data_IF_865872251591
#
_entry.id   IF_865872251591
#
_cell.length_a   1.000
_cell.length_b   1.000
_cell.length_c   1.000
_cell.angle_alpha   90.00
_cell.angle_beta   90.00
_cell.angle_gamma   90.00
#
_symmetry.space_group_name_H-M   'P 1'
#
loop_
_entity.id
_entity.type
_entity.pdbx_description
1 polymer ?
#
# COMPACT_ATOMS: atom_id res chain seq x y z
N UNK A 1 -21.38 -4.46 6.22
CA UNK A 1 -21.85 -3.66 5.07
C UNK A 1 -20.56 -3.26 4.55
N UNK A 2 -20.58 -2.70 3.98
CA UNK A 2 -19.60 -2.00 2.78
C UNK A 2 -19.33 -0.56 2.99
N UNK A 3 -18.96 0.13 3.43
CA UNK A 3 -18.53 1.57 3.10
C UNK A 3 -17.09 2.04 2.05
N UNK A 4 -17.48 2.21 0.89
CA UNK A 4 -16.68 2.90 -0.43
C UNK A 4 -16.45 4.49 0.19
N UNK A 5 -14.83 4.55 -0.47
CA UNK A 5 -14.27 5.59 -0.18
C UNK A 5 -12.86 5.55 0.45
N UNK A 6 -11.85 6.81 0.29
CA UNK A 6 -10.61 6.66 0.46
C UNK A 6 -10.19 7.01 1.97
N UNK A 7 -11.27 7.23 2.94
CA UNK A 7 -11.12 7.57 4.14
C UNK A 7 -11.95 6.52 5.18
N UNK A 8 -11.07 6.43 6.26
CA UNK A 8 -12.21 5.38 6.73
C UNK A 8 -13.59 6.60 7.69
N UNK A 9 -14.12 5.53 7.92
CA UNK A 9 -15.65 6.33 8.10
C UNK A 9 -15.92 5.86 9.63
N UNK A 10 -16.43 6.41 10.47
CA UNK A 10 -17.47 5.97 11.38
C UNK A 10 -18.84 5.49 11.09
N UNK A 11 -19.11 4.45 11.53
CA UNK A 11 -20.45 4.05 11.05
C UNK A 11 -21.49 3.66 12.42
N UNK A 12 -22.27 4.44 12.94
CA UNK A 12 -22.45 3.83 13.88
C UNK A 12 -23.98 3.03 14.21
N UNK A 13 -23.07 2.02 13.68
CA UNK A 13 -23.91 -0.05 13.65
C UNK A 13 -23.53 -0.40 14.47
N UNK A 14 -24.16 -1.24 15.42
CA UNK A 14 -24.26 -2.03 16.54
C UNK A 14 -24.16 -3.07 15.91
N UNK A 15 -23.25 -4.53 15.94
CA UNK A 15 -23.34 -6.12 15.20
C UNK A 15 -23.66 -5.62 14.11
N UNK A 16 -22.71 -5.08 13.75
CA UNK A 16 -22.01 -5.42 11.75
C UNK A 16 -20.61 -5.37 11.72
N UNK A 17 -20.16 -6.62 10.48
CA UNK A 17 -19.29 -6.39 10.19
C UNK A 17 -18.66 -5.46 8.82
N UNK A 18 -17.86 -4.93 9.48
CA UNK A 18 -17.53 -3.92 8.38
C UNK A 18 -16.86 -3.98 7.38
N UNK A 19 -16.83 -3.85 5.93
CA UNK A 19 -15.86 -3.50 5.40
C UNK A 19 -15.38 -2.09 4.47
N UNK A 20 -14.11 -1.36 4.86
CA UNK A 20 -13.43 -0.94 4.07
C UNK A 20 -12.45 -0.41 3.56
N UNK A 21 -11.89 0.94 3.17
CA UNK A 21 -10.37 1.09 3.10
C UNK A 21 -10.01 2.26 4.10
N UNK A 22 -8.68 2.32 4.27
CA UNK A 22 -8.06 2.82 4.65
C UNK A 22 -8.17 3.19 6.15
N UNK A 23 -8.80 2.32 6.98
CA UNK A 23 -8.62 1.66 8.35
C UNK A 23 -7.31 1.78 9.12
N UNK A 24 -7.52 2.64 10.56
CA UNK A 24 -6.56 2.71 11.41
C UNK A 24 -6.38 1.54 12.55
N UNK A 25 -5.30 1.12 12.67
CA UNK A 25 -5.35 -0.08 14.16
C UNK A 25 -5.43 0.56 15.38
N UNK A 26 -5.18 1.75 15.57
CA UNK A 26 -5.16 2.68 16.49
C UNK A 26 -6.76 2.50 17.08
N UNK A 27 -7.85 2.61 16.22
CA UNK A 27 -9.27 3.18 16.23
C UNK A 27 -9.95 1.78 16.26
N UNK A 28 -9.32 0.31 15.83
CA UNK A 28 -9.86 -0.50 15.72
C UNK A 28 -11.17 -1.29 17.11
N UNK A 29 -10.64 -0.59 18.21
CA UNK A 29 -11.16 -1.09 18.82
C UNK A 29 -12.55 0.00 19.08
N UNK A 30 -13.22 0.79 17.98
CA UNK A 30 -14.59 1.57 18.07
C UNK A 30 -15.26 0.36 17.02
N UNK A 31 -14.96 -0.28 15.99
CA UNK A 31 -15.15 -1.23 15.45
C UNK A 31 -14.80 -3.01 15.45
N UNK A 32 -14.98 -3.64 16.45
CA UNK A 32 -14.50 -4.83 16.41
C UNK A 32 -14.32 -5.69 15.26
N UNK A 33 -15.21 -5.41 14.61
CA UNK A 33 -15.18 -6.38 13.26
C UNK A 33 -14.96 -5.29 11.85
N UNK A 34 -14.22 -4.34 11.75
CA UNK A 34 -14.07 -3.40 10.65
C UNK A 34 -12.66 -4.32 10.07
N UNK A 35 -13.08 -4.63 8.89
CA UNK A 35 -12.10 -5.72 8.09
C UNK A 35 -11.66 -3.93 6.54
N UNK A 36 -10.09 -4.23 6.57
CA UNK A 36 -9.71 -3.51 5.05
C UNK A 36 -10.00 -3.77 4.10
N UNK A 37 -10.42 -3.63 3.23
CA UNK A 37 -10.59 -4.12 1.54
C UNK A 37 -9.54 -3.45 0.67
N UNK A 38 -8.90 -4.44 0.22
CA UNK A 38 -7.89 -4.40 -0.78
C UNK A 38 -8.00 -3.46 -2.27
N UNK A 39 -7.21 -2.42 -2.26
CA UNK A 39 -7.51 -1.34 -2.81
C UNK A 39 -7.51 -2.35 -4.73
N UNK A 40 -8.26 -2.93 -5.50
CA UNK A 40 -7.96 -4.05 -6.36
C UNK A 40 -7.75 -3.40 -7.75
N UNK A 41 -6.45 -3.83 -8.41
CA UNK A 41 -5.60 -3.67 -9.05
C UNK A 41 -5.77 -4.36 -10.43
N UNK A 42 -5.43 -3.92 -11.50
CA UNK A 42 -5.41 -5.01 -12.71
C UNK A 42 -4.25 -5.75 -12.21
N UNK A 43 -4.90 -6.95 -13.38
CA UNK A 43 -3.48 -8.05 -13.34
C UNK A 43 -2.21 -6.85 -14.43
N UNK A 44 -1.33 -6.75 -13.74
CA UNK A 44 -0.12 -6.57 -14.29
C UNK A 44 0.67 -7.37 -15.25
N UNK A 45 0.87 -8.83 -14.95
CA UNK A 45 1.62 -9.47 -15.16
C UNK A 45 0.88 -10.18 -16.23
N UNK A 46 -0.55 -10.05 -16.31
CA UNK A 46 -1.58 -10.88 -17.33
C UNK A 46 -1.09 -9.76 -18.89
N UNK A 47 -1.50 -8.40 -18.39
CA UNK A 47 -1.53 -7.16 -19.18
C UNK A 47 -0.31 -7.24 -19.94
N UNK A 48 1.05 -7.10 -19.48
CA UNK A 48 1.99 -6.61 -19.78
C UNK A 48 2.94 -7.95 -20.19
N UNK A 49 3.14 -9.21 -19.79
CA UNK A 49 3.85 -10.30 -19.44
C UNK A 49 2.98 -11.55 -19.97
N UNK A 50 1.84 -11.33 -20.41
CA UNK A 50 0.63 -12.25 -21.32
C UNK A 50 0.83 -13.84 -19.99
N UNK A 51 0.96 -13.49 -18.93
CA UNK A 51 0.29 -13.93 -17.38
C UNK A 51 1.66 -14.74 -16.71
N UNK A 52 3.23 -14.15 -17.68
CA UNK A 52 4.18 -15.10 -17.40
C UNK A 52 4.80 -14.35 -16.43
N UNK A 53 5.26 -14.33 -14.60
CA UNK A 53 6.01 -13.69 -13.91
C UNK A 53 7.30 -13.27 -14.54
N UNK A 54 7.86 -11.90 -14.47
CA UNK A 54 9.13 -11.92 -14.92
C UNK A 54 9.85 -11.89 -13.47
N UNK A 55 10.74 -13.14 -13.12
CA UNK A 55 11.06 -13.18 -11.90
C UNK A 55 12.77 -12.92 -11.94
N UNK A 56 13.30 -11.71 -11.35
CA UNK A 56 14.13 -10.58 -10.95
C UNK A 56 15.57 -11.50 -10.08
N UNK A 57 16.80 -11.71 -10.25
CA UNK A 57 17.86 -12.62 -9.74
C UNK A 57 18.04 -11.79 -8.90
N UNK A 58 18.65 -11.99 -7.23
CA UNK A 58 19.41 -11.61 -6.23
C UNK A 58 20.42 -10.51 -7.21
N UNK A 59 20.72 -9.60 -6.79
CA UNK A 59 22.27 -8.94 -6.77
C UNK A 59 22.88 -8.67 -5.46
N UNK A 60 23.82 -7.97 -5.19
CA UNK A 60 24.78 -7.59 -4.31
C UNK A 60 23.58 -6.36 -3.35
N UNK A 61 23.13 -5.35 -4.11
CA UNK A 61 22.79 -4.58 -3.81
C UNK A 61 21.43 -4.01 -3.80
N UNK A 62 19.99 -4.55 -3.28
CA UNK A 62 18.84 -4.09 -3.38
C UNK A 62 18.41 -2.59 -4.17
N UNK A 63 17.81 -3.54 -5.28
CA UNK A 63 17.50 -1.94 -6.25
C UNK A 63 16.23 -1.24 -5.76
N UNK A 64 15.68 -0.33 -5.13
CA UNK A 64 14.36 0.61 -4.68
C UNK A 64 13.64 1.09 -5.96
N UNK A 65 12.57 1.23 -6.25
CA UNK A 65 11.79 1.62 -7.41
C UNK A 65 10.68 2.50 -6.45
N UNK A 66 10.21 3.69 -7.22
CA UNK A 66 9.62 4.98 -7.05
C UNK A 66 8.91 5.19 -8.33
N UNK A 67 7.69 5.43 -9.10
CA UNK A 67 7.08 6.14 -9.54
C UNK A 67 5.90 6.16 -9.06
N UNK A 68 5.79 8.12 -8.47
CA UNK A 68 4.77 9.10 -8.44
C UNK A 68 4.77 10.01 -7.79
N UNK A 69 4.04 10.62 -7.30
CA UNK A 69 4.14 12.08 -6.42
C UNK A 69 4.88 11.95 -5.39
N UNK A 70 5.47 12.75 -4.74
CA UNK A 70 6.46 12.54 -3.81
C UNK A 70 7.04 13.76 -3.37
N UNK A 71 6.77 14.96 -4.27
CA UNK A 71 6.65 16.56 -4.23
C UNK A 71 5.43 17.78 -4.46
N UNK A 72 5.10 18.27 -3.42
CA UNK A 72 4.26 19.14 -3.45
C UNK A 72 4.78 20.70 -3.41
N UNK A 73 3.73 21.40 -4.36
CA UNK A 73 4.14 23.10 -4.60
C UNK A 73 3.04 23.66 -3.37
N UNK A 74 3.44 24.58 -3.21
CA UNK A 74 2.94 25.64 -1.87
C UNK A 74 1.81 25.80 -1.77
N UNK A 75 0.99 26.14 -3.18
CA UNK A 75 -0.28 26.00 -3.42
C UNK A 75 -1.38 24.79 -2.90
N UNK A 76 -0.31 23.38 -3.15
CA UNK A 76 -1.25 22.06 -3.11
C UNK A 76 -1.03 22.13 -1.25
N UNK A 77 0.05 22.18 -0.72
CA UNK A 77 -0.42 22.64 0.70
C UNK A 77 -1.31 23.27 1.08
N UNK A 78 -1.40 24.73 1.00
CA UNK A 78 -2.27 25.64 1.26
C UNK A 78 -3.81 24.70 1.27
N UNK A 79 -4.63 24.46 -0.10
CA UNK A 79 -5.71 23.54 -0.28
C UNK A 79 -5.47 22.36 -0.16
N UNK A 80 -4.33 21.04 0.59
CA UNK A 80 -4.43 20.27 1.45
C UNK A 80 -5.11 20.55 3.02
N UNK A 81 -4.23 21.48 3.46
CA UNK A 81 -4.90 22.40 4.91
C UNK A 81 -5.94 22.83 4.76
N UNK A 82 -6.52 23.60 3.89
CA UNK A 82 -7.65 24.36 3.83
C UNK A 82 -9.03 22.99 3.82
N UNK A 83 -8.55 21.78 3.25
CA UNK A 83 -9.64 21.38 3.05
C UNK A 83 -9.21 19.99 4.23
N UNK A 84 -8.26 19.61 4.86
CA UNK A 84 -7.85 19.00 6.49
C UNK A 84 -8.51 19.23 7.52
N UNK A 85 -8.93 21.06 7.75
CA UNK A 85 -9.43 21.78 8.82
C UNK A 85 -11.01 21.69 8.44
N UNK A 86 -11.61 22.03 7.27
CA UNK A 86 -12.91 22.00 6.79
C UNK A 86 -13.56 20.32 7.23
N UNK A 87 -12.75 19.01 6.64
CA UNK A 87 -12.76 17.89 7.18
C UNK A 87 -13.05 17.81 8.81
N UNK A 88 -12.33 17.90 8.83
CA UNK A 88 -12.18 18.31 10.71
C UNK A 88 -13.60 18.86 11.36
N UNK A 89 -13.50 20.23 11.13
CA UNK A 89 -15.09 20.75 11.22
C UNK A 89 -16.24 20.36 11.57
N UNK A 90 -16.13 19.72 10.12
CA UNK A 90 -17.32 18.83 9.89
C UNK A 90 -17.42 17.55 10.74
N UNK A 91 -16.14 16.58 10.80
CA UNK A 91 -16.15 15.63 11.25
C UNK A 91 -16.36 16.04 13.62
N UNK A 92 -15.81 17.14 13.58
CA UNK A 92 -16.61 17.34 15.01
C UNK A 92 -18.05 17.92 15.36
N UNK A 93 -18.46 18.53 14.22
CA UNK A 93 -20.17 18.69 14.68
C UNK A 93 -21.08 17.78 13.68
N UNK A 94 -20.23 16.14 13.49
CA UNK A 94 -21.39 14.88 13.70
C UNK A 94 -21.97 15.33 12.02
N UNK A 95 -21.17 16.18 11.24
CA UNK A 95 -21.61 16.07 9.69
C UNK A 95 -21.38 15.35 8.81
N UNK A 96 -20.17 14.52 9.21
CA UNK A 96 -19.05 13.98 8.46
C UNK A 96 -18.87 12.20 9.31
N UNK A 97 -19.20 11.42 8.33
CA UNK A 97 -18.69 10.47 9.24
C UNK A 97 -17.27 9.92 9.04
N UNK A 98 -16.65 10.54 8.01
CA UNK A 98 -15.29 10.44 7.73
C UNK A 98 -14.01 11.07 8.50
N UNK A 99 -13.17 9.98 8.77
CA UNK A 99 -11.83 10.73 10.06
C UNK A 99 -11.07 11.32 9.45
N UNK A 100 -10.81 12.53 9.40
CA UNK A 100 -9.99 13.76 8.75
C UNK A 100 -8.45 13.41 8.54
N UNK A 101 -7.85 13.63 7.38
CA UNK A 101 -6.87 12.82 7.24
C UNK A 101 -5.69 13.86 8.06
N UNK A 102 -4.21 13.59 8.38
CA UNK A 102 -3.29 14.02 9.06
C UNK A 102 -3.56 15.35 7.92
N UNK A 103 -3.08 16.75 9.37
CA UNK A 103 -2.42 18.06 8.68
C UNK A 103 -0.87 17.94 8.16
N UNK A 104 -0.40 16.93 7.97
CA UNK A 104 1.23 16.70 7.10
C UNK A 104 0.73 15.75 5.72
N UNK A 105 0.36 16.38 4.81
CA UNK A 105 0.66 15.81 3.59
C UNK A 105 1.45 14.75 3.34
N UNK A 106 0.73 13.47 2.32
CA UNK A 106 1.45 12.16 2.31
C UNK A 106 2.33 12.16 1.42
N UNK A 107 2.44 13.40 0.81
CA UNK A 107 4.26 13.61 0.27
C UNK A 107 5.32 13.91 0.38
N UNK A 108 5.01 14.73 1.70
CA UNK A 108 5.77 14.98 2.56
C UNK A 108 6.77 13.72 3.04
N UNK A 109 5.83 12.39 3.45
CA UNK A 109 6.57 11.47 4.13
C UNK A 109 7.01 10.43 3.24
N UNK A 110 6.71 10.49 1.83
CA UNK A 110 6.98 10.44 0.51
C UNK A 110 8.54 10.56 0.61
N UNK A 111 8.76 11.84 0.04
CA UNK A 111 9.97 12.75 -0.10
C UNK A 111 10.90 12.33 1.26
N UNK A 112 11.17 12.67 2.03
CA UNK A 112 11.42 11.69 3.28
C UNK A 112 12.20 10.79 2.87
N UNK A 113 11.50 9.50 2.62
CA UNK A 113 11.76 8.63 2.69
C UNK A 113 12.70 7.97 1.55
N UNK A 114 12.01 8.89 0.22
CA UNK A 114 13.04 8.82 -0.87
C UNK A 114 14.34 9.44 -0.97
N UNK A 115 13.88 10.66 -0.27
CA UNK A 115 15.64 11.37 0.14
C UNK A 115 16.75 10.28 1.02
N UNK A 116 15.83 9.58 1.86
CA UNK A 116 16.90 8.79 3.24
C UNK A 116 17.34 7.67 1.87
N UNK A 117 16.66 7.11 1.62
CA UNK A 117 16.74 6.49 0.29
C UNK A 117 18.20 6.69 -0.75
N UNK A 118 17.86 7.77 -1.43
CA UNK A 118 18.78 8.07 -2.52
C UNK A 118 20.31 8.71 -1.92
N UNK A 119 20.25 9.02 -0.89
CA UNK A 119 21.36 9.47 -0.31
C UNK A 119 22.05 8.23 0.56
N UNK A 120 21.59 7.35 0.94
CA UNK A 120 22.47 5.92 0.86
C UNK A 120 23.39 5.10 -0.13
N UNK A 121 24.53 4.71 0.23
CA UNK A 121 25.07 3.99 -0.31
C UNK A 121 24.54 2.28 -0.45
N UNK A 122 23.43 2.08 0.80
CA UNK A 122 23.51 0.25 0.63
C UNK A 122 22.09 -0.09 -0.22
N UNK A 123 21.57 1.11 -1.02
CA UNK A 123 20.56 0.71 -1.89
C UNK A 123 20.58 1.63 -3.19
N UNK A 124 20.26 1.05 -4.51
CA UNK A 124 20.23 1.29 -5.42
C UNK A 124 19.12 2.24 -5.74
N UNK A 125 18.39 3.16 -6.77
CA UNK A 125 17.38 3.66 -6.78
C UNK A 125 17.27 3.88 -8.01
N UNK A 126 15.81 3.55 -8.03
CA UNK A 126 15.12 3.87 -9.60
C UNK A 126 13.73 4.67 -9.59
N UNK A 127 13.63 6.38 -9.00
CA UNK A 127 12.85 7.06 -8.87
C UNK A 127 12.53 8.05 -9.76
N UNK A 128 11.22 7.99 -9.92
CA UNK A 128 10.29 8.69 -11.15
C UNK A 128 9.32 9.40 -10.22
N UNK A 129 10.31 10.60 -9.70
CA UNK A 129 9.84 11.59 -8.89
C UNK A 129 8.46 12.49 -9.92
N UNK A 130 7.06 12.85 -9.60
CA UNK A 130 6.24 13.40 -9.77
C UNK A 130 5.47 14.85 -9.41
N UNK A 131 5.56 15.67 -10.05
CA UNK A 131 4.95 16.81 -9.12
C UNK A 131 3.41 16.80 -9.17
N UNK A 132 3.07 16.08 -10.59
CA UNK A 132 1.12 16.32 -10.02
C UNK A 132 1.29 14.46 -9.89
N UNK A 133 -0.23 14.21 -9.35
CA UNK A 133 -0.30 12.74 -9.50
C UNK A 133 -1.19 12.15 -10.79
N UNK A 134 -0.96 11.35 -10.53
CA UNK A 134 -0.72 10.70 -12.39
C UNK A 134 -0.44 11.42 -13.21
N UNK A 135 0.79 12.37 -12.86
CA UNK A 135 1.53 13.17 -13.82
C UNK A 135 0.81 13.88 -14.75
N UNK A 136 0.10 14.49 -13.72
CA UNK A 136 -1.54 15.44 -14.44
C UNK A 136 -2.33 15.11 -15.36
N UNK A 137 -2.72 13.45 -16.02
CA UNK A 137 -3.21 12.83 -16.63
C UNK A 137 -5.10 13.28 -16.29
N UNK A 138 -5.64 13.80 -16.80
CA UNK A 138 -7.09 13.88 -16.30
C UNK A 138 -8.33 13.47 -16.89
N UNK A 139 -8.04 12.91 -18.40
CA UNK A 139 -9.06 11.73 -18.73
C UNK A 139 -9.34 10.67 -18.22
N UNK A 140 -10.60 10.06 -17.93
CA UNK A 140 -10.20 8.80 -17.43
C UNK A 140 -10.39 7.65 -18.58
N UNK A 141 -10.46 8.11 -19.30
CA UNK A 141 -10.00 7.03 -20.54
C UNK A 141 -8.49 6.64 -20.31
N UNK A 142 -7.37 7.40 -20.50
CA UNK A 142 -6.43 7.48 -20.59
C UNK A 142 -5.70 6.94 -19.03
N UNK A 143 -6.53 6.98 -18.02
CA UNK A 143 -6.10 6.99 -17.05
C UNK A 143 -6.15 5.30 -17.15
N UNK A 144 -7.02 4.69 -17.78
CA UNK A 144 -7.56 3.45 -17.75
C UNK A 144 -6.94 2.60 -18.84
N UNK A 145 -6.36 3.00 -19.59
CA UNK A 145 -5.41 2.80 -20.67
C UNK A 145 -4.12 2.20 -20.18
N UNK A 146 -4.00 0.65 -20.43
CA UNK A 146 -2.91 0.02 -19.83
C UNK A 146 -1.63 0.81 -20.89
N UNK A 147 -2.07 0.74 -21.73
CA UNK A 147 -0.33 1.19 -22.74
C UNK A 147 -0.49 2.41 -23.19
N UNK A 148 -1.27 3.62 -22.05
CA UNK A 148 -0.60 4.96 -22.14
C UNK A 148 0.69 5.22 -21.22
N UNK A 149 1.75 6.31 -22.03
CA UNK A 149 2.79 5.96 -21.53
C UNK A 149 3.41 6.20 -19.88
N UNK A 150 2.43 7.04 -19.60
CA UNK A 150 2.39 6.85 -17.90
C UNK A 150 2.36 6.15 -17.00
N UNK A 151 1.61 4.96 -17.52
CA UNK A 151 1.10 3.80 -17.01
C UNK A 151 2.44 2.93 -17.48
N UNK A 152 2.75 2.81 -18.93
CA UNK A 152 3.77 1.62 -18.38
C UNK A 152 4.90 2.23 -18.34
N UNK A 153 5.36 3.19 -18.12
CA UNK A 153 6.40 4.06 -17.29
C UNK A 153 6.37 3.60 -15.84
N UNK A 154 4.79 3.97 -15.15
CA UNK A 154 4.99 3.26 -13.61
C UNK A 154 5.22 1.55 -13.87
N UNK A 155 4.61 1.05 -14.73
CA UNK A 155 4.59 -0.24 -14.40
C UNK A 155 5.78 -1.62 -14.85
N UNK A 156 6.67 -0.58 -15.92
CA UNK A 156 8.43 -1.11 -15.74
C UNK A 156 9.10 -0.40 -14.68
N UNK A 157 8.66 0.88 -14.29
CA UNK A 157 9.37 1.09 -12.50
C UNK A 157 9.44 -0.19 -11.82
N UNK A 158 8.15 -0.57 -11.52
CA UNK A 158 8.03 -1.84 -10.65
C UNK A 158 8.57 -2.73 -11.10
N UNK A 159 8.25 -3.43 -12.65
CA UNK A 159 8.67 -4.25 -12.80
C UNK A 159 10.90 -4.65 -13.04
N UNK A 160 11.03 -3.49 -13.20
CA UNK A 160 12.55 -3.48 -13.44
C UNK A 160 13.01 -3.33 -11.55
N UNK A 161 12.76 -3.14 -10.32
CA UNK A 161 13.53 -2.77 -9.83
C UNK A 161 12.92 -4.02 -8.42
N UNK A 162 14.14 -4.43 -7.61
CA UNK A 162 13.80 -5.33 -6.66
C UNK A 162 12.80 -5.14 -5.20
N UNK A 163 12.79 -3.70 -4.85
CA UNK A 163 11.73 -3.67 -3.92
C UNK A 163 10.99 -2.38 -4.72
N UNK A 164 9.66 -2.24 -3.56
CA UNK A 164 8.97 -1.08 -4.17
C UNK A 164 8.73 0.05 -2.77
N UNK A 165 8.89 1.34 -2.81
CA UNK A 165 8.46 2.24 -1.73
C UNK A 165 6.78 2.30 -1.86
N UNK A 166 6.01 1.87 -0.65
CA UNK A 166 4.62 1.15 -0.25
C UNK A 166 4.33 2.10 0.77
N UNK A 167 3.95 3.56 0.52
CA UNK A 167 3.38 4.66 1.22
C UNK A 167 2.15 5.00 0.99
N UNK A 168 1.33 5.32 2.11
CA UNK A 168 0.12 6.04 2.12
C UNK A 168 -0.51 7.01 1.38
N UNK A 169 -1.47 7.01 0.58
CA UNK A 169 -2.09 8.28 0.08
C UNK A 169 -2.63 9.48 0.89
N UNK A 170 -4.15 10.11 0.18
CA UNK A 170 -4.76 10.73 1.20
C UNK A 170 -5.54 9.60 1.93
N UNK A 171 -5.95 8.82 1.76
CA UNK A 171 -6.39 7.40 3.05
C UNK A 171 -5.36 6.78 4.03
N UNK A 172 -5.41 6.04 4.65
CA UNK A 172 -4.30 5.47 5.38
C UNK A 172 -4.14 4.06 4.85
N UNK A 173 -4.11 4.04 2.96
CA UNK A 173 -3.97 2.69 2.30
C UNK A 173 -2.86 3.08 1.37
N UNK A 174 -2.10 2.18 0.96
CA UNK A 174 -1.23 2.17 -0.35
C UNK A 174 -1.63 1.26 -1.64
N UNK A 175 -2.49 2.08 -2.02
CA UNK A 175 -2.61 1.13 -3.77
C UNK A 175 -1.51 0.48 -4.20
N UNK A 176 -0.02 0.77 -4.32
CA UNK A 176 0.92 0.66 -4.50
C UNK A 176 1.64 -0.67 -4.11
N UNK A 177 0.98 -0.97 -3.04
CA UNK A 177 1.32 -2.16 -1.85
C UNK A 177 0.74 -2.96 -2.68
N UNK A 178 -0.56 -3.50 -3.32
CA UNK A 178 -0.95 -4.26 -4.12
C UNK A 178 -0.73 -4.13 -5.65
N UNK A 179 -0.51 -3.37 -6.33
CA UNK A 179 0.12 -3.28 -7.13
C UNK A 179 1.70 -3.83 -7.10
N UNK A 180 2.40 -3.74 -6.45
CA UNK A 180 3.99 -4.31 -5.89
C UNK A 180 3.37 -5.85 -6.35
N UNK A 181 2.25 -6.01 -5.41
CA UNK A 181 2.36 -7.84 -5.07
C UNK A 181 1.96 -8.28 -6.05
N UNK A 182 1.39 -7.20 -6.79
CA UNK A 182 0.60 -7.80 -7.97
C UNK A 182 1.47 -7.98 -9.32
N UNK A 183 2.77 -7.03 -8.94
CA UNK A 183 3.65 -7.62 -10.07
C UNK A 183 4.86 -8.75 -9.68
N UNK A 184 4.65 -9.66 -8.56
CA UNK A 184 5.63 -10.10 -8.06
C UNK A 184 7.02 -9.49 -7.10
N UNK A 185 7.14 -8.54 -6.65
CA UNK A 185 7.57 -7.32 -6.08
C UNK A 185 7.43 -7.20 -4.58
N UNK A 186 8.74 -7.31 -4.27
CA UNK A 186 8.27 -7.30 -2.95
C UNK A 186 8.81 -5.44 -2.09
N UNK A 187 7.37 -5.26 -1.30
CA UNK A 187 7.05 -3.74 -1.18
C UNK A 187 8.12 -3.24 0.02
N UNK A 188 8.31 -1.93 0.39
CA UNK A 188 9.22 -1.50 1.30
C UNK A 188 7.56 -0.57 1.90
N UNK A 189 6.84 -1.11 2.89
CA UNK A 189 5.85 -1.05 3.51
C UNK A 189 6.25 -0.05 4.94
N UNK A 190 5.51 0.86 4.68
CA UNK A 190 5.87 2.46 5.52
C UNK A 190 4.79 2.41 6.28
N UNK A 191 4.75 2.00 7.33
CA UNK A 191 3.42 1.68 8.28
C UNK A 191 2.99 3.05 8.76
N UNK A 192 1.86 3.18 8.64
CA UNK A 192 1.02 4.76 9.24
C UNK A 192 0.17 4.69 10.08
N UNK A 193 0.16 3.44 11.04
CA UNK A 193 -1.01 2.84 11.81
C UNK A 193 -2.07 1.75 11.22
N UNK A 194 -1.88 1.42 9.96
CA UNK A 194 -2.60 0.91 8.80
C UNK A 194 -3.06 -0.47 9.05
N UNK A 195 -4.65 -0.76 9.09
CA UNK A 195 -4.77 -2.28 8.79
C UNK A 195 -4.68 -2.78 7.81
N UNK A 196 -4.38 -4.20 7.42
CA UNK A 196 -4.28 -4.73 6.19
C UNK A 196 -5.58 -5.74 5.84
N UNK A 197 -5.81 -5.78 4.68
CA UNK A 197 -6.55 -6.74 4.28
C UNK A 197 -5.91 -8.33 5.26
N UNK A 198 -6.83 -9.11 5.60
CA UNK A 198 -6.53 -10.22 6.15
C UNK A 198 -5.47 -10.52 6.73
N UNK A 199 -5.57 -9.22 7.88
CA UNK A 199 -4.62 -9.64 9.10
C UNK A 199 -4.49 -10.32 10.24
N UNK A 200 -5.75 -10.44 10.44
CA UNK A 200 -6.28 -12.07 11.06
C UNK A 200 -5.54 -13.22 10.33
N UNK A 201 -5.25 -13.43 9.20
CA UNK A 201 -4.72 -14.47 8.45
C UNK A 201 -3.40 -14.90 8.03
N UNK A 202 -2.96 -13.29 7.67
CA UNK A 202 -1.74 -13.39 7.20
C UNK A 202 -0.83 -12.69 7.88
N UNK A 203 0.75 -13.39 7.73
CA UNK A 203 1.68 -12.85 8.51
C UNK A 203 2.22 -11.57 7.01
N UNK A 204 1.90 -10.13 7.26
CA UNK A 204 2.32 -9.43 6.32
C UNK A 204 3.96 -9.15 6.37
N UNK A 205 4.41 -9.09 7.88
CA UNK A 205 6.09 -8.98 7.23
C UNK A 205 7.08 -10.18 6.41
N UNK A 206 6.06 -11.46 6.03
CA UNK A 206 6.78 -12.31 5.89
C UNK A 206 7.25 -12.10 4.09
N UNK A 207 6.29 -11.27 4.03
CA UNK A 207 6.02 -10.12 1.98
C UNK A 207 6.12 -9.10 1.94
N UNK A 208 7.04 -8.39 3.28
CA UNK A 208 7.80 -6.87 2.93
C UNK A 208 8.47 -6.65 4.04
N UNK A 209 9.49 -5.34 3.26
CA UNK A 209 10.59 -4.95 3.99
C UNK A 209 9.54 -3.70 4.95
N UNK A 210 9.58 -4.75 6.61
CA UNK A 210 7.95 -3.55 7.26
C UNK A 210 8.67 -2.74 8.23
N UNK A 211 8.26 -1.47 7.74
CA UNK A 211 9.22 0.26 8.81
C UNK A 211 7.96 0.69 9.09
N UNK A 212 8.30 0.82 10.63
CA UNK A 212 7.19 1.23 11.59
C UNK A 212 7.55 3.23 11.28
N UNK A 213 6.69 3.94 11.41
CA UNK A 213 6.95 5.37 11.37
C UNK A 213 8.20 5.83 11.54
N UNK A 214 8.36 5.27 13.37
CA UNK A 214 9.78 5.89 13.64
C UNK A 214 10.89 5.39 13.62
N UNK A 215 10.88 4.29 12.67
CA UNK A 215 12.01 3.29 11.98
C UNK A 215 12.46 4.09 10.87
N UNK A 216 11.46 4.92 10.07
CA UNK A 216 12.12 5.79 8.58
C UNK A 216 13.33 6.18 8.96
N UNK A 217 13.98 7.05 9.92
CA UNK A 217 15.06 7.34 9.57
C UNK A 217 16.09 6.27 9.47
N UNK A 218 16.12 5.02 9.57
CA UNK A 218 16.75 3.64 9.12
C UNK A 218 16.23 2.51 8.10
N UNK A 219 15.53 3.37 7.28
CA UNK A 219 14.58 2.80 5.92
C UNK A 219 16.15 2.02 5.17
N UNK A 220 16.88 2.54 5.03
CA UNK A 220 17.81 1.71 3.80
C UNK A 220 18.22 1.03 4.22
N UNK A 221 18.85 0.81 5.74
CA UNK A 221 19.97 -0.23 6.87
C UNK A 221 18.41 -1.10 6.91
N UNK A 222 17.25 -1.15 7.49
CA UNK A 222 16.52 -2.06 7.26
C UNK A 222 16.38 -2.95 5.61
N UNK A 223 16.15 -2.17 4.55
CA UNK A 223 16.03 -2.65 3.14
C UNK A 223 17.45 -3.25 2.61
N UNK A 224 18.71 -3.20 3.36
CA UNK A 224 19.58 -3.68 3.40
C UNK A 224 19.81 -4.83 3.83
N UNK A 225 19.55 -4.94 5.16
CA UNK A 225 19.69 -6.27 5.88
C UNK A 225 18.62 -7.17 5.35
N UNK A 226 17.13 -6.47 5.42
CA UNK A 226 16.37 -7.69 4.92
C UNK A 226 16.60 -8.14 3.70
N UNK A 227 17.67 -7.62 2.60
CA UNK A 227 18.24 -8.05 1.49
C UNK A 227 19.25 -9.36 2.15
N UNK A 228 20.04 -8.43 3.04
CA UNK A 228 21.17 -9.54 3.21
C UNK A 228 20.63 -10.65 3.91
N UNK A 229 19.34 -10.47 4.53
CA UNK A 229 18.73 -12.09 5.04
C UNK A 229 18.41 -13.02 4.32
N UNK A 230 18.08 -12.77 3.27
CA UNK A 230 17.67 -13.65 2.09
C UNK A 230 18.77 -14.45 0.88
N UNK A 231 18.97 -15.57 1.04
CA UNK A 231 19.56 -16.55 -0.21
C UNK A 231 18.56 -15.93 -1.03
N UNK A 232 19.78 -16.29 -2.62
CA UNK A 232 19.41 -16.14 -3.69
C UNK A 232 18.12 -16.74 -4.07
N UNK A 233 18.12 -18.40 -3.78
CA UNK A 233 17.00 -19.07 -3.94
C UNK A 233 15.33 -18.31 -3.24
N UNK A 234 15.75 -17.82 -1.74
CA UNK A 234 14.72 -17.44 -0.72
C UNK A 234 14.22 -15.96 -1.63
N UNK A 235 15.13 -15.13 -2.43
CA UNK A 235 14.47 -13.98 -3.07
C UNK A 235 13.90 -14.25 -3.94
N UNK A 236 13.91 -15.17 -5.23
CA UNK A 236 13.10 -15.72 -5.96
C UNK A 236 11.76 -16.39 -5.72
N UNK A 237 12.19 -16.98 -4.80
CA UNK A 237 10.86 -17.89 -3.93
C UNK A 237 10.03 -16.48 -3.07
N UNK A 238 10.65 -15.46 -2.48
CA UNK A 238 9.73 -14.49 -2.31
C UNK A 238 8.68 -13.83 -3.09
N UNK A 239 9.37 -13.83 -4.68
CA UNK A 239 8.90 -12.65 -5.74
C UNK A 239 7.63 -13.58 -5.91
N UNK A 240 7.38 -14.93 -6.18
CA UNK A 240 6.53 -15.72 -6.60
C UNK A 240 5.29 -15.85 -5.35
N UNK A 241 6.08 -15.94 -4.25
CA UNK A 241 4.78 -15.79 -2.82
C UNK A 241 4.35 -14.46 -2.79
N UNK A 242 4.78 -13.50 -3.03
CA UNK A 242 4.02 -11.95 -3.36
C UNK A 242 2.96 -11.95 -4.15
N UNK A 243 3.53 -12.91 -5.39
CA UNK A 243 2.71 -12.80 -6.57
C UNK A 243 1.24 -13.61 -6.50
N UNK A 244 1.75 -14.67 -5.90
CA UNK A 244 0.66 -16.05 -4.76
C UNK A 244 -0.27 -14.99 -3.98
N UNK A 245 0.30 -14.27 -3.16
CA UNK A 245 -0.63 -13.77 -1.95
C UNK A 245 -1.81 -12.70 -2.51
N UNK A 246 -1.08 -11.96 -3.87
CA UNK A 246 -2.21 -10.94 -4.47
C UNK A 246 -3.01 -11.69 -4.95
N UNK A 247 -3.18 -13.27 -5.86
CA UNK A 247 -3.69 -13.93 -6.92
C UNK A 247 -4.74 -14.15 -5.84
N UNK A 248 -4.72 -14.72 -4.84
CA UNK A 248 -4.99 -15.91 -3.97
C UNK A 248 -6.18 -14.94 -2.80
N UNK A 249 -5.77 -14.00 -1.91
CA UNK A 249 -6.25 -12.68 -1.51
C UNK A 249 -6.76 -11.42 -2.08
N UNK A 250 -5.75 -10.98 -2.52
CA UNK A 250 -5.96 -9.45 -3.01
C UNK A 250 -6.26 -8.91 -4.15
N UNK A 251 -6.75 -9.74 -4.99
CA UNK A 251 -6.94 -9.52 -6.50
C UNK A 251 -8.45 -9.43 -6.32
N UNK A 252 -9.33 -9.09 -7.21
CA UNK A 252 -10.90 -8.91 -6.90
C UNK A 252 -11.72 -10.50 -6.24
N UNK A 253 -10.84 -11.71 -7.42
CA UNK A 253 -11.72 -13.03 -7.53
C UNK A 253 -11.51 -13.09 -5.96
N UNK A 254 -9.69 -13.78 -5.80
CA UNK A 254 -9.20 -14.06 -4.59
C UNK A 254 -9.43 -13.23 -3.36
N UNK A 255 -10.00 -12.18 -3.25
CA UNK A 255 -10.88 -11.34 -2.25
C UNK A 255 -12.04 -11.67 -1.81
N UNK A 256 -12.74 -12.21 -2.83
CA UNK A 256 -14.17 -12.68 -2.81
C UNK A 256 -14.12 -14.47 -2.74
N UNK A 257 -13.33 -15.18 -2.85
CA UNK A 257 -13.19 -16.56 -3.07
C UNK A 257 -13.02 -16.90 -1.49
N UNK A 258 -12.12 -15.87 -0.98
CA UNK A 258 -11.88 -16.17 0.63
C UNK A 258 -12.67 -15.39 1.77
N UNK A 259 -13.55 -14.15 0.98
CA UNK A 259 -14.75 -13.36 1.87
C UNK A 259 -15.13 -14.23 3.25
N UNK A 260 -15.48 -15.43 2.95
CA UNK A 260 -15.74 -16.26 4.19
C UNK A 260 -15.69 -16.33 5.02
N UNK A 261 -13.65 -16.11 5.22
CA UNK A 261 -12.63 -16.29 6.21
C UNK A 261 -13.03 -15.24 7.48
N UNK A 262 -13.33 -13.90 6.70
CA UNK A 262 -13.96 -12.97 7.40
C UNK A 262 -15.11 -13.19 8.43
N UNK A 263 -16.40 -13.88 8.50
CA UNK A 263 -17.26 -14.52 9.09
C UNK A 263 -16.49 -15.54 10.08
N UNK A 264 -16.09 -16.31 9.46
CA UNK A 264 -15.31 -17.44 10.22
C UNK A 264 -14.41 -16.53 11.40
N UNK A 265 -13.62 -16.05 11.03
CA UNK A 265 -12.85 -15.34 11.85
C UNK A 265 -13.68 -14.30 13.33
N UNK A 266 -14.70 -13.69 13.04
CA UNK A 266 -15.76 -13.30 13.56
C UNK A 266 -16.49 -14.29 14.45
N UNK A 267 -16.69 -15.33 14.09
CA UNK A 267 -17.28 -16.67 14.78
C UNK A 267 -16.73 -17.17 15.65
N UNK A 268 -15.34 -16.89 15.75
CA UNK A 268 -14.37 -17.72 16.26
C UNK A 268 -14.14 -19.22 16.15
N UNK A 269 -14.31 -19.01 14.96
CA UNK A 269 -14.09 -20.46 14.07
C UNK A 269 -12.11 -20.91 13.76
N UNK A 270 -11.84 -19.15 13.74
CA UNK A 270 -10.47 -19.24 13.26
C UNK A 270 -9.54 -18.62 14.43
N UNK A 271 -8.81 -19.25 14.88
CA UNK A 271 -7.36 -18.91 15.80
C UNK A 271 -6.75 -18.32 14.79
N UNK A 272 -6.17 -16.75 15.88
CA UNK A 272 -4.39 -15.98 15.01
C UNK A 272 -3.98 -16.61 14.96
N UNK A 273 -3.24 -16.75 13.70
CA UNK A 273 -1.66 -17.67 13.42
C UNK A 273 -0.87 -16.53 13.69
N UNK A 274 -0.08 -17.00 15.58
CA UNK A 274 0.75 -16.13 15.98
C UNK A 274 0.90 -14.34 16.59
N UNK A 275 -0.39 -15.05 17.52
CA UNK A 275 -0.30 -13.69 19.01
C UNK A 275 0.80 -14.65 19.94
N UNK A 276 1.55 -13.76 19.79
CA UNK A 276 2.65 -13.81 20.67
C UNK A 276 3.26 -12.56 21.12
#
# INVERSE_FOLDING_TARGET
>A
VWAGGDFEKIIPIENAILFQSGLHRSRQRRHKYAFEVPAFVRDYVEVYHGGQLPIRKKQDKPRVGFCGQAAGRLPGLMVWLAKGLQLRSLYLVERSPEVPPPLSPPWRLRGKVLRLLAQSPLVETDFIIRNRYRAGVRSKQERNDPWHPTNVEFVNNIFNTDYTVCIRGGGNFSKRLYETLCCGRIPIFVDTDSVLPYDFAVDWKRYCVWVDKSEVPFIAEKVADFHASLSAEDFEDLQIQCRQLWQDRLSKQGFFDHFHEHFEFVLGRRSIPGGH
#
